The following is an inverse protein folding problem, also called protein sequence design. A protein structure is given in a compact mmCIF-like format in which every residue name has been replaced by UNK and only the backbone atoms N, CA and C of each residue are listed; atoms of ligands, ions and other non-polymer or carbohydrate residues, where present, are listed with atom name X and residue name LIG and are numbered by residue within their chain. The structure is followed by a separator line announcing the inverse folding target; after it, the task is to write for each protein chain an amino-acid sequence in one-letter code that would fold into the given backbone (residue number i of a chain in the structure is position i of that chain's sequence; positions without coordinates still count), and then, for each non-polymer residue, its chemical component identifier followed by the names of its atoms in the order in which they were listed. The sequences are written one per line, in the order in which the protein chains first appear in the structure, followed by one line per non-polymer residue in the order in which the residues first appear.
data_IF_712542987335
#
_entry.id   IF_712542987335
#
_cell.length_a   1.000
_cell.length_b   1.000
_cell.length_c   1.000
_cell.angle_alpha   90.00
_cell.angle_beta   90.00
_cell.angle_gamma   90.00
#
_symmetry.space_group_name_H-M   'P 1'
#
loop_
_entity.id
_entity.type
_entity.pdbx_description
1 polymer ?
#
# COMPACT_ATOMS: atom_id res chain seq x y z
N UNK A 1 10.75 -76.46 -14.10
CA UNK A 1 10.44 -75.19 -14.46
C UNK A 1 9.06 -74.86 -15.24
N UNK A 2 8.42 -74.58 -14.25
CA UNK A 2 6.91 -74.62 -14.51
C UNK A 2 6.51 -73.31 -14.69
N UNK A 3 5.89 -72.70 -15.29
CA UNK A 3 5.22 -71.53 -15.64
C UNK A 3 3.89 -71.26 -14.55
N UNK A 4 4.03 -70.10 -14.18
CA UNK A 4 3.31 -69.60 -13.21
C UNK A 4 2.03 -68.31 -13.99
N UNK A 5 1.05 -69.03 -14.75
CA UNK A 5 -0.04 -68.19 -14.77
C UNK A 5 -0.60 -67.06 -14.11
N UNK A 6 -0.32 -65.57 -15.05
CA UNK A 6 -0.87 -64.57 -13.99
C UNK A 6 -2.35 -64.00 -14.48
N UNK A 7 -3.40 -64.40 -13.54
CA UNK A 7 -4.33 -63.89 -13.82
C UNK A 7 -5.25 -63.23 -13.45
N UNK A 8 -5.45 -62.41 -14.87
CA UNK A 8 -5.65 -60.67 -14.77
C UNK A 8 -7.08 -60.52 -14.35
N UNK A 9 -7.46 -60.21 -13.22
CA UNK A 9 -8.27 -59.32 -12.09
C UNK A 9 -8.63 -58.07 -12.55
N UNK A 10 -9.86 -57.83 -13.39
CA UNK A 10 -10.37 -56.88 -13.50
C UNK A 10 -10.88 -56.16 -12.21
N UNK A 11 -10.59 -54.97 -12.18
CA UNK A 11 -11.00 -53.91 -11.18
C UNK A 11 -12.32 -53.75 -11.22
N UNK A 12 -13.27 -54.51 -10.54
CA UNK A 12 -14.82 -53.71 -10.35
C UNK A 12 -15.04 -52.33 -9.55
N UNK A 13 -16.04 -52.18 -10.37
CA UNK A 13 -16.25 -50.24 -10.03
C UNK A 13 -17.26 -50.47 -9.60
N UNK A 14 -17.36 -50.52 -8.49
CA UNK A 14 -18.29 -50.02 -6.90
C UNK A 14 -18.15 -48.36 -7.42
N UNK A 15 -19.19 -48.28 -7.74
CA UNK A 15 -20.02 -47.08 -8.05
C UNK A 15 -20.22 -46.58 -6.65
N UNK A 16 -19.18 -45.65 -6.28
CA UNK A 16 -19.35 -44.84 -4.93
C UNK A 16 -20.70 -44.12 -5.06
N UNK A 17 -21.65 -44.32 -4.35
CA UNK A 17 -22.99 -43.58 -4.38
C UNK A 17 -22.77 -42.14 -3.90
N UNK A 18 -22.79 -41.04 -4.14
CA UNK A 18 -22.37 -39.70 -4.62
C UNK A 18 -23.72 -39.41 -2.98
N UNK A 19 -23.43 -39.39 -2.09
CA UNK A 19 -24.16 -39.34 -0.94
C UNK A 19 -24.71 -37.46 -1.26
N UNK A 20 -26.26 -37.56 -1.16
CA UNK A 20 -26.96 -36.70 -1.51
C UNK A 20 -26.47 -34.97 -0.59
N UNK A 21 -25.81 -34.19 -1.13
CA UNK A 21 -25.26 -32.78 -0.91
C UNK A 21 -26.59 -32.29 0.06
N UNK A 22 -26.21 -32.23 1.64
CA UNK A 22 -27.23 -32.10 2.22
C UNK A 22 -27.43 -29.88 1.91
N UNK A 23 -28.94 -30.11 1.13
CA UNK A 23 -29.16 -29.04 1.10
C UNK A 23 -29.03 -27.77 2.32
N UNK A 24 -28.61 -27.12 1.77
CA UNK A 24 -28.25 -25.77 2.53
C UNK A 24 -29.49 -25.23 3.27
N UNK A 25 -29.80 -25.26 4.07
CA UNK A 25 -31.08 -25.16 4.49
C UNK A 25 -31.04 -23.49 5.00
N UNK A 26 -31.35 -22.50 4.42
CA UNK A 26 -31.47 -21.08 4.55
C UNK A 26 -32.80 -20.59 5.55
N UNK A 27 -31.55 -20.42 7.26
CA UNK A 27 -32.69 -20.28 8.00
C UNK A 27 -32.55 -18.49 8.06
N UNK A 28 -34.08 -18.07 7.58
CA UNK A 28 -34.05 -16.29 7.54
C UNK A 28 -33.16 -15.52 9.00
N UNK A 29 -32.41 -14.74 9.16
CA UNK A 29 -31.64 -14.20 10.17
C UNK A 29 -32.65 -13.47 10.77
N UNK A 30 -32.61 -13.89 12.11
CA UNK A 30 -33.36 -12.93 12.84
C UNK A 30 -33.59 -11.05 13.13
N UNK A 31 -34.45 -10.47 13.62
CA UNK A 31 -33.90 -9.31 12.80
C UNK A 31 -33.50 -8.84 13.73
N UNK A 32 -32.42 -8.03 13.17
CA UNK A 32 -31.15 -7.64 13.90
C UNK A 32 -31.58 -6.28 15.05
N UNK A 33 -31.39 -7.19 16.29
CA UNK A 33 -31.23 -6.09 17.03
C UNK A 33 -30.41 -4.64 17.09
N UNK A 34 -31.28 -3.65 17.35
CA UNK A 34 -30.44 -1.98 17.58
C UNK A 34 -29.02 -2.40 18.18
N UNK A 35 -28.17 -1.91 17.48
CA UNK A 35 -26.97 -2.36 17.68
C UNK A 35 -26.62 -1.63 19.13
N UNK A 36 -26.78 -0.25 19.53
CA UNK A 36 -26.95 -0.04 20.81
C UNK A 36 -27.45 -0.63 22.03
N UNK A 37 -28.51 -0.84 22.11
CA UNK A 37 -29.00 -1.93 22.62
C UNK A 37 -28.05 -3.66 23.13
N UNK A 38 -27.43 -3.79 22.26
CA UNK A 38 -26.88 -4.83 22.03
C UNK A 38 -25.26 -4.60 22.42
N UNK A 39 -24.76 -3.53 22.08
CA UNK A 39 -23.28 -2.95 22.73
C UNK A 39 -23.98 -2.31 24.65
N UNK A 40 -24.92 -1.51 24.70
CA UNK A 40 -25.46 -1.47 26.33
C UNK A 40 -25.55 -2.48 27.16
N UNK A 41 -26.05 -4.11 26.72
CA UNK A 41 -26.30 -4.96 27.43
C UNK A 41 -24.84 -5.89 27.07
N UNK A 42 -23.64 -5.75 26.45
CA UNK A 42 -22.54 -5.93 26.27
C UNK A 42 -21.18 -5.55 27.50
N UNK A 43 -21.66 -4.14 27.68
CA UNK A 43 -20.95 -3.22 28.32
C UNK A 43 -21.46 -3.22 29.91
N UNK A 44 -22.12 -3.28 30.03
CA UNK A 44 -23.34 -3.11 31.54
C UNK A 44 -22.64 -3.91 32.67
N UNK A 45 -22.25 -5.21 32.64
CA UNK A 45 -21.77 -5.97 33.52
C UNK A 45 -20.41 -4.89 34.15
N UNK A 46 -19.83 -4.15 33.39
CA UNK A 46 -17.93 -3.65 33.56
C UNK A 46 -18.21 -1.81 34.03
N UNK A 47 -19.62 -1.51 33.63
CA UNK A 47 -19.64 -0.24 34.02
C UNK A 47 -19.42 0.55 35.71
N UNK A 48 -19.89 -0.48 36.72
CA UNK A 48 -19.49 -0.21 37.94
C UNK A 48 -18.47 -0.82 38.77
N UNK A 49 -17.52 -1.51 38.07
CA UNK A 49 -16.60 -2.20 38.09
C UNK A 49 -15.40 -1.95 38.53
N UNK A 50 -14.49 -2.17 39.82
CA UNK A 50 -12.90 -1.84 39.79
C UNK A 50 -12.20 -2.87 38.85
N UNK A 51 -12.91 -3.91 38.41
CA UNK A 51 -12.26 -4.89 37.24
C UNK A 51 -11.96 -4.30 35.85
N UNK A 52 -10.99 -4.55 35.47
CA UNK A 52 -10.47 -4.08 34.23
C UNK A 52 -11.15 -4.79 33.35
N UNK A 53 -12.00 -3.81 32.26
CA UNK A 53 -13.25 -4.38 31.21
C UNK A 53 -12.30 -5.43 30.25
N UNK A 54 -12.79 -6.32 29.77
CA UNK A 54 -11.76 -7.17 28.67
C UNK A 54 -12.06 -6.79 27.23
N UNK A 55 -11.84 -5.45 27.19
CA UNK A 55 -11.84 -4.50 25.70
C UNK A 55 -10.83 -3.67 25.81
N UNK A 56 -10.41 -4.15 24.27
CA UNK A 56 -9.34 -3.52 23.63
C UNK A 56 -9.79 -1.71 23.79
N UNK A 57 -8.36 -0.85 23.38
CA UNK A 57 -8.96 0.74 23.42
C UNK A 57 -9.60 0.98 22.00
N UNK A 58 -9.64 0.13 20.92
CA UNK A 58 -10.58 0.38 19.54
C UNK A 58 -11.93 0.27 19.61
N UNK A 59 -11.97 -1.26 20.80
CA UNK A 59 -14.09 -1.25 21.00
C UNK A 59 -14.10 -0.35 22.36
N UNK A 60 -13.21 -0.01 23.22
CA UNK A 60 -14.09 1.23 23.77
C UNK A 60 -14.29 2.37 23.37
N UNK A 61 -13.72 3.16 22.05
CA UNK A 61 -13.80 3.92 21.29
C UNK A 61 -14.90 3.77 20.41
N UNK A 62 -15.18 2.36 19.74
CA UNK A 62 -16.27 2.21 19.22
C UNK A 62 -17.63 2.17 19.55
N UNK A 63 -17.66 1.93 21.30
CA UNK A 63 -18.86 1.88 22.10
C UNK A 63 -19.49 3.18 22.23
N UNK A 64 -18.02 4.03 22.47
CA UNK A 64 -18.41 5.49 22.59
C UNK A 64 -19.05 6.05 21.61
N UNK A 65 -19.14 5.92 20.14
CA UNK A 65 -19.79 6.21 19.49
C UNK A 65 -20.91 5.54 19.11
N UNK A 66 -21.21 4.51 19.52
CA UNK A 66 -22.52 4.14 19.27
C UNK A 66 -23.17 4.34 20.80
N UNK A 67 -22.73 4.05 21.25
CA UNK A 67 -23.66 4.71 22.69
C UNK A 67 -24.35 6.09 23.12
N UNK A 68 -23.32 7.18 22.16
CA UNK A 68 -23.65 8.28 22.41
C UNK A 68 -24.62 8.80 21.16
N UNK A 69 -24.72 8.11 20.33
CA UNK A 69 -25.66 8.08 18.75
C UNK A 69 -24.85 8.93 17.67
N UNK A 70 -23.98 8.65 17.89
CA UNK A 70 -22.73 10.10 17.18
C UNK A 70 -21.93 9.31 16.33
N UNK A 71 -22.03 10.15 14.99
CA UNK A 71 -21.08 9.76 13.94
C UNK A 71 -19.41 10.07 13.78
N UNK A 72 -19.46 11.42 14.57
CA UNK A 72 -17.92 12.35 14.33
C UNK A 72 -18.18 12.56 16.17
N UNK A 73 -17.05 12.21 16.63
CA UNK A 73 -16.40 12.54 18.14
C UNK A 73 -14.36 12.65 18.06
N UNK A 74 -14.70 14.20 18.55
CA UNK A 74 -13.54 14.75 19.14
C UNK A 74 -12.77 13.19 19.98
N UNK A 75 -11.41 13.47 19.95
CA UNK A 75 -10.50 12.68 21.03
C UNK A 75 -10.84 12.49 22.59
N UNK A 76 -10.99 13.68 22.74
CA UNK A 76 -11.71 14.76 24.28
C UNK A 76 -12.90 14.17 23.96
N UNK A 77 -14.17 14.34 23.77
CA UNK A 77 -14.98 13.66 23.77
C UNK A 77 -14.76 11.84 24.09
N UNK A 78 -14.55 11.32 23.27
CA UNK A 78 -14.11 10.04 23.44
C UNK A 78 -13.63 9.49 25.37
N UNK A 79 -12.49 10.43 24.97
CA UNK A 79 -11.82 9.96 26.82
C UNK A 79 -13.13 10.40 27.50
N UNK A 80 -13.59 11.50 27.64
CA UNK A 80 -14.33 11.59 28.60
C UNK A 80 -15.91 10.55 28.65
N UNK A 81 -16.19 9.55 27.42
CA UNK A 81 -17.20 9.22 27.72
C UNK A 81 -16.26 7.63 28.27
N UNK A 82 -15.34 7.78 28.24
CA UNK A 82 -14.60 6.31 28.21
C UNK A 82 -14.39 6.67 30.27
N UNK A 83 -13.93 7.63 30.55
CA UNK A 83 -13.97 8.17 32.01
C UNK A 83 -15.35 8.41 32.67
N UNK A 84 -16.30 8.49 32.20
CA UNK A 84 -17.66 8.03 32.58
C UNK A 84 -18.83 6.87 32.52
N UNK A 85 -17.75 6.10 31.80
CA UNK A 85 -18.87 5.24 31.66
C UNK A 85 -17.74 3.94 32.60
N UNK A 86 -16.80 4.18 32.60
CA UNK A 86 -16.14 2.81 32.82
C UNK A 86 -15.25 2.86 34.02
N UNK A 87 -15.60 2.47 35.68
CA UNK A 87 -15.23 3.15 36.65
C UNK A 87 -13.52 2.97 37.12
N UNK A 88 -13.26 1.83 36.07
CA UNK A 88 -11.90 1.02 36.28
C UNK A 88 -11.01 2.38 35.68
N UNK A 89 -11.79 2.43 34.50
CA UNK A 89 -10.67 3.72 34.03
C UNK A 89 -10.63 5.24 34.32
N UNK A 90 -11.66 5.43 35.37
CA UNK A 90 -11.83 7.28 36.01
C UNK A 90 -11.05 6.70 37.36
N UNK A 91 -10.48 5.89 37.79
CA UNK A 91 -10.18 5.00 39.14
C UNK A 91 -8.73 5.89 38.76
N UNK A 92 -8.05 4.88 37.84
CA UNK A 92 -6.69 4.73 37.16
C UNK A 92 -5.98 6.34 37.39
N UNK A 93 -7.21 6.87 36.18
CA UNK A 93 -6.58 8.44 35.68
C UNK A 93 -6.40 8.99 36.68
N UNK A 94 -7.57 9.16 38.34
CA UNK A 94 -7.40 9.48 38.96
C UNK A 94 -6.20 9.12 39.78
N UNK A 95 -6.00 8.36 40.26
CA UNK A 95 -4.56 8.29 40.47
C UNK A 95 -3.66 8.73 40.01
N UNK A 96 -3.23 8.50 38.56
CA UNK A 96 -2.18 9.12 37.49
C UNK A 96 -2.20 10.63 38.02
N UNK A 97 -3.24 10.89 38.28
CA UNK A 97 -3.01 12.71 38.28
C UNK A 97 -2.91 13.08 39.70
N UNK A 98 -3.21 11.97 40.55
CA UNK A 98 -2.91 12.29 42.25
C UNK A 98 -1.21 12.33 42.31
N UNK A 99 -0.71 11.01 41.52
CA UNK A 99 0.57 10.79 41.55
C UNK A 99 1.38 11.89 40.72
N UNK A 100 0.97 12.46 39.65
CA UNK A 100 1.48 13.31 38.59
C UNK A 100 1.49 14.94 40.06
N UNK A 101 0.42 15.12 40.45
CA UNK A 101 0.45 16.32 41.53
C UNK A 101 1.22 16.36 42.99
N UNK A 102 1.61 14.92 43.22
CA UNK A 102 2.83 14.81 44.46
C UNK A 102 3.94 14.56 44.07
N UNK A 103 4.45 14.15 42.60
CA UNK A 103 5.25 14.53 41.92
C UNK A 103 5.93 15.95 41.39
N UNK A 104 4.97 16.54 40.75
CA UNK A 104 5.02 17.59 40.69
C UNK A 104 5.63 19.00 41.70
N UNK A 105 4.50 18.57 43.22
CA UNK A 105 4.71 19.06 44.47
C UNK A 105 6.36 18.90 45.19
N UNK A 106 6.76 17.67 44.59
CA UNK A 106 8.35 17.51 44.96
C UNK A 106 9.48 18.35 43.87
N UNK A 107 8.90 18.96 42.71
CA UNK A 107 9.81 19.16 41.57
C UNK A 107 9.56 20.75 41.35
N UNK A 108 9.80 21.81 41.89
CA UNK A 108 9.38 23.21 41.66
C UNK A 108 10.70 23.87 40.45
N UNK A 109 11.54 22.88 39.87
CA UNK A 109 12.28 23.56 38.77
C UNK A 109 12.41 22.23 37.88
N UNK A 110 11.26 21.93 37.18
CA UNK A 110 11.78 21.64 35.40
C UNK A 110 10.66 20.46 35.00
N UNK A 111 9.69 21.17 34.07
CA UNK A 111 8.94 20.53 33.32
C UNK A 111 7.94 19.67 32.80
N UNK A 112 6.86 19.44 32.43
CA UNK A 112 6.08 18.71 31.55
C UNK A 112 5.31 17.61 32.16
N UNK A 113 4.44 17.73 32.23
CA UNK A 113 2.78 16.95 32.59
C UNK A 113 3.76 15.49 31.84
N UNK A 114 4.06 14.71 31.86
CA UNK A 114 4.54 13.88 30.92
C UNK A 114 3.47 12.39 31.69
N UNK A 115 2.42 12.39 30.32
CA UNK A 115 1.93 10.85 29.98
C UNK A 115 0.98 10.34 30.64
N UNK A 116 -0.41 10.59 30.56
CA UNK A 116 -0.89 9.59 30.85
C UNK A 116 -1.09 8.07 30.48
N UNK A 117 -0.88 6.76 31.51
CA UNK A 117 -0.30 6.03 30.79
C UNK A 117 -1.08 4.98 29.93
N UNK A 118 -1.97 5.99 29.11
CA UNK A 118 -3.01 5.35 27.89
C UNK A 118 -1.96 6.15 26.75
N UNK A 119 -1.40 4.52 26.32
CA UNK A 119 -0.60 4.97 24.91
C UNK A 119 -2.06 4.46 23.95
N UNK A 120 -2.91 5.57 24.25
CA UNK A 120 -3.85 5.88 22.96
C UNK A 120 -3.19 5.95 21.99
N UNK A 121 -3.54 4.58 21.11
CA UNK A 121 -3.38 4.54 19.86
C UNK A 121 -3.65 6.01 18.72
N UNK A 122 -2.46 6.64 18.74
CA UNK A 122 -3.08 7.83 18.18
C UNK A 122 -2.59 9.72 18.98
N UNK A 123 -2.40 9.25 19.79
CA UNK A 123 -1.76 10.47 20.54
C UNK A 123 0.31 10.85 20.30
N UNK A 124 0.56 11.00 18.94
CA UNK A 124 1.55 11.87 18.81
C UNK A 124 1.05 13.04 18.74
N UNK A 125 2.20 13.16 19.99
CA UNK A 125 2.23 14.51 20.47
C UNK A 125 3.39 15.33 19.12
N UNK A 126 3.30 16.20 18.46
CA UNK A 126 3.91 17.00 17.96
C UNK A 126 5.74 17.33 18.95
N UNK A 127 6.60 17.89 17.88
CA UNK A 127 7.54 17.78 18.76
C UNK A 127 7.42 18.81 19.76
N UNK A 128 6.58 19.59 20.17
CA UNK A 128 6.46 20.38 20.84
C UNK A 128 5.48 20.47 21.87
N UNK A 129 4.73 19.22 22.19
CA UNK A 129 4.03 18.80 23.19
C UNK A 129 2.48 19.31 22.95
N UNK A 130 1.97 19.96 22.10
CA UNK A 130 1.00 20.20 21.93
C UNK A 130 0.45 19.25 21.59
N UNK A 131 -0.82 18.74 22.48
CA UNK A 131 -1.88 17.27 22.24
C UNK A 131 -2.49 18.18 20.49
N UNK A 132 -2.58 16.81 19.78
CA UNK A 132 -3.51 17.34 18.76
C UNK A 132 -4.91 17.32 19.31
N UNK A 133 -5.19 18.24 19.47
CA UNK A 133 -6.65 18.67 19.38
C UNK A 133 -6.94 19.39 18.10
N UNK A 134 -7.44 18.19 17.11
CA UNK A 134 -8.50 18.55 16.32
C UNK A 134 -8.59 17.72 15.42
N UNK A 135 -8.87 16.30 14.99
CA UNK A 135 -9.09 15.22 14.74
C UNK A 135 -10.19 14.91 15.12
N UNK A 136 -11.11 15.28 14.53
CA UNK A 136 -13.16 14.46 14.85
C UNK A 136 -12.45 12.88 13.66
N UNK A 137 -12.85 11.62 14.80
CA UNK A 137 -12.97 10.78 14.47
C UNK A 137 -14.24 10.23 13.60
N UNK A 138 -14.37 9.80 12.18
CA UNK A 138 -15.91 9.35 12.02
C UNK A 138 -15.92 8.10 12.15
N UNK A 139 -16.85 7.32 12.53
CA UNK A 139 -17.14 5.99 12.57
C UNK A 139 -18.91 6.00 11.68
N UNK A 140 -18.86 5.28 11.05
CA UNK A 140 -20.46 4.57 10.36
C UNK A 140 -20.52 3.31 11.53
N UNK A 141 -22.21 3.45 11.66
CA UNK A 141 -22.59 1.66 12.65
C UNK A 141 -22.70 0.89 11.78
N UNK A 142 -22.37 0.58 10.69
CA UNK A 142 -22.19 -0.35 9.49
C UNK A 142 -20.74 -0.76 10.16
N UNK A 143 -20.24 0.22 10.18
CA UNK A 143 -18.41 -0.16 10.53
C UNK A 143 -18.19 -0.50 12.13
N UNK A 144 -18.93 0.03 12.90
CA UNK A 144 -19.02 -0.34 14.42
C UNK A 144 -19.69 -1.72 14.17
N UNK A 145 -20.49 -2.01 13.82
CA UNK A 145 -20.95 -3.09 13.99
C UNK A 145 -20.04 -4.50 13.06
N UNK A 146 -19.68 -4.06 12.37
CA UNK A 146 -18.54 -4.99 11.51
C UNK A 146 -17.67 -5.16 12.69
N UNK A 147 -16.64 -4.05 13.18
CA UNK A 147 -15.54 -4.36 14.03
C UNK A 147 -16.33 -4.66 15.54
N UNK A 148 -17.07 -4.62 15.80
CA UNK A 148 -17.83 -5.49 16.68
C UNK A 148 -18.66 -6.69 17.04
N UNK A 149 -18.62 -7.34 15.52
CA UNK A 149 -18.86 -8.59 15.53
C UNK A 149 -18.40 -9.62 16.51
N UNK A 150 -17.08 -9.54 16.61
CA UNK A 150 -16.46 -10.55 17.52
C UNK A 150 -16.75 -10.78 19.11
N UNK A 151 -17.54 -9.65 19.55
CA UNK A 151 -18.21 -9.07 21.04
C UNK A 151 -19.41 -9.46 21.04
N UNK A 152 -20.26 -9.03 20.03
CA UNK A 152 -21.48 -9.03 20.11
C UNK A 152 -22.25 -10.29 19.46
N UNK A 153 -21.69 -11.36 18.63
CA UNK A 153 -22.34 -12.74 18.34
C UNK A 153 -21.56 -13.33 19.15
N UNK A 154 -22.65 -14.69 19.01
CA UNK A 154 -22.19 -15.76 20.08
C UNK A 154 -20.82 -16.02 19.28
N UNK A 155 -19.92 -16.91 19.99
CA UNK A 155 -19.04 -17.29 19.72
C UNK A 155 -18.87 -18.22 18.10
N UNK A 156 -18.45 -18.06 16.98
CA UNK A 156 -18.78 -18.65 16.04
C UNK A 156 -17.85 -20.09 16.41
N UNK A 157 -19.18 -21.50 16.24
CA UNK A 157 -19.07 -22.48 16.39
C UNK A 157 -18.65 -23.13 14.92
N UNK A 158 -17.16 -23.31 14.57
CA UNK A 158 -16.34 -24.17 13.66
C UNK A 158 -15.85 -22.84 12.73
N UNK A 159 -14.99 -23.65 11.84
CA UNK A 159 -13.73 -22.65 11.34
C UNK A 159 -14.74 -22.60 9.35
N UNK A 160 -15.18 -21.04 9.09
CA UNK A 160 -15.12 -20.59 7.84
C UNK A 160 -14.85 -21.77 6.85
N UNK A 161 -15.22 -22.16 5.81
CA UNK A 161 -14.75 -23.24 5.36
C UNK A 161 -14.70 -21.85 3.82
N UNK A 162 -13.74 -20.98 3.72
CA UNK A 162 -13.32 -20.09 2.77
C UNK A 162 -13.09 -20.79 1.70
N UNK A 163 -12.33 -22.03 1.53
CA UNK A 163 -11.99 -22.57 0.25
C UNK A 163 -13.39 -23.30 -0.47
N UNK A 164 -14.58 -23.49 0.04
CA UNK A 164 -16.16 -23.41 -0.28
C UNK A 164 -16.45 -22.54 -1.33
N UNK A 165 -16.27 -20.99 -0.85
CA UNK A 165 -16.61 -19.95 -1.75
C UNK A 165 -17.05 -20.29 -3.11
N UNK A 166 -17.10 -19.74 -3.78
CA UNK A 166 -16.85 -19.80 -5.75
C UNK A 166 -15.77 -18.62 -5.93
N UNK A 167 -15.42 -18.98 -6.67
CA UNK A 167 -13.45 -18.54 -7.01
C UNK A 167 -13.66 -16.54 -6.82
N UNK A 168 -15.00 -16.19 -7.84
CA UNK A 168 -14.99 -14.43 -7.82
C UNK A 168 -15.15 -14.35 -6.21
N UNK A 169 -15.76 -14.49 -5.59
CA UNK A 169 -15.85 -14.30 -3.71
C UNK A 169 -14.76 -14.35 -3.78
N UNK A 170 -13.94 -15.29 -3.46
CA UNK A 170 -12.55 -15.51 -3.18
C UNK A 170 -11.60 -14.31 -3.67
N UNK A 171 -11.67 -13.87 -4.85
CA UNK A 171 -11.09 -12.98 -5.95
C UNK A 171 -11.43 -11.41 -5.15
N UNK A 172 -12.66 -11.39 -4.56
CA UNK A 172 -13.32 -10.12 -4.08
C UNK A 172 -12.65 -10.24 -3.10
N UNK A 173 -12.65 -11.48 -1.92
CA UNK A 173 -11.57 -10.88 -0.57
C UNK A 173 -10.66 -10.61 -0.26
N UNK A 174 -9.98 -11.48 -1.43
CA UNK A 174 -8.52 -10.92 -1.94
C UNK A 174 -8.33 -9.59 -2.33
N UNK A 175 -8.83 -9.22 -3.05
CA UNK A 175 -8.93 -7.86 -3.37
C UNK A 175 -8.69 -6.61 -2.45
N UNK A 176 -10.08 -7.23 -1.68
CA UNK A 176 -10.10 -6.21 -0.37
C UNK A 176 -9.38 -6.37 1.28
N UNK A 177 -8.42 -7.32 0.52
CA UNK A 177 -7.24 -7.85 1.84
C UNK A 177 -5.76 -7.67 1.61
N UNK A 178 -5.56 -7.31 0.11
CA UNK A 178 -4.35 -7.33 -0.50
C UNK A 178 -4.01 -6.52 -1.48
N UNK A 179 -5.04 -5.51 -1.41
CA UNK A 179 -5.13 -4.32 -2.66
C UNK A 179 -5.28 -3.28 -2.22
N UNK A 180 -4.10 -2.25 -2.07
CA UNK A 180 -3.74 -0.94 -0.85
C UNK A 180 -4.64 -0.39 -2.31
N UNK A 181 -4.99 1.18 -1.58
CA UNK A 181 -5.37 2.82 -2.28
C UNK A 181 -4.66 2.81 -2.62
N UNK A 182 -3.59 3.62 -4.23
CA UNK A 182 -3.08 3.74 -4.54
C UNK A 182 -2.21 4.63 -3.27
N UNK A 183 -1.11 4.67 -3.75
CA UNK A 183 0.35 5.02 -3.19
C UNK A 183 1.05 4.79 -1.97
N UNK A 184 0.19 3.71 -1.24
CA UNK A 184 0.33 2.71 -0.07
C UNK A 184 1.92 1.75 0.32
N UNK A 185 1.80 1.31 -0.99
CA UNK A 185 2.95 0.35 -0.72
C UNK A 185 4.52 1.23 -1.25
N UNK A 186 4.79 2.21 -0.98
CA UNK A 186 6.12 3.06 -0.59
C UNK A 186 7.08 2.74 0.25
N UNK A 187 8.14 2.68 -0.18
CA UNK A 187 9.41 1.97 0.57
C UNK A 187 9.45 0.21 1.00
N UNK A 188 9.50 -0.36 -0.27
CA UNK A 188 9.91 -1.87 0.32
C UNK A 188 11.50 -1.36 0.32
N UNK A 189 11.96 -0.65 1.54
CA UNK A 189 13.33 -0.26 1.70
C UNK A 189 14.06 -1.21 3.36
N UNK A 190 15.04 -1.49 3.16
CA UNK A 190 15.77 -2.39 4.58
C UNK A 190 15.28 -1.23 5.62
N UNK A 191 14.43 -0.86 6.54
CA UNK A 191 14.35 -0.02 7.89
C UNK A 191 14.85 -1.09 8.86
N UNK A 192 16.27 -1.14 8.93
CA UNK A 192 16.53 -2.15 9.89
C UNK A 192 15.59 -1.38 11.30
N UNK A 193 14.49 -2.05 11.71
CA UNK A 193 14.38 -1.29 13.27
C UNK A 193 15.05 -2.03 14.23
N UNK A 194 14.73 -1.42 15.15
CA UNK A 194 15.63 -1.71 16.55
C UNK A 194 15.90 -2.29 17.05
N UNK A 195 15.42 -3.84 16.18
CA UNK A 195 15.60 -4.95 16.62
C UNK A 195 15.43 -6.13 15.77
N UNK A 196 15.97 -5.46 14.66
CA UNK A 196 16.60 -6.16 13.23
C UNK A 196 16.13 -6.76 12.10
N UNK A 197 14.65 -6.79 12.74
CA UNK A 197 13.71 -7.32 11.97
C UNK A 197 13.27 -6.42 10.53
N UNK A 198 13.67 -6.76 9.12
CA UNK A 198 13.11 -6.33 8.04
C UNK A 198 11.31 -6.18 8.17
N UNK A 199 11.27 -4.38 8.46
CA UNK A 199 9.65 -4.24 8.59
C UNK A 199 9.41 -3.62 7.14
N UNK A 200 8.89 -4.28 6.08
CA UNK A 200 7.82 -3.21 5.58
C UNK A 200 7.18 -2.49 6.22
N UNK A 201 7.39 -1.44 5.07
CA UNK A 201 6.98 -0.70 5.77
C UNK A 201 5.95 0.21 4.63
N UNK A 202 4.03 -0.06 5.15
CA UNK A 202 3.04 0.44 4.58
C UNK A 202 2.94 2.04 4.57
N UNK A 203 3.30 2.68 3.32
CA UNK A 203 3.31 3.76 3.72
C UNK A 203 4.57 4.97 4.28
N UNK A 204 5.38 5.97 3.48
CA UNK A 204 5.58 7.07 3.43
C UNK A 204 5.42 7.95 2.40
N UNK A 205 4.82 8.16 1.64
CA UNK A 205 4.94 8.77 0.38
C UNK A 205 5.98 9.63 0.75
N UNK A 206 7.10 10.05 0.41
CA UNK A 206 8.29 11.23 0.39
C UNK A 206 7.32 12.54 0.98
N UNK A 207 7.51 12.89 1.84
CA UNK A 207 6.91 14.29 2.98
C UNK A 207 6.37 14.93 2.07
N UNK A 208 7.72 15.18 1.18
CA UNK A 208 7.59 17.26 0.25
C UNK A 208 6.31 17.22 -0.45
N UNK A 209 5.59 15.96 -1.28
CA UNK A 209 4.62 16.60 -2.10
C UNK A 209 3.09 16.31 -1.71
N UNK A 210 3.39 15.73 -0.40
CA UNK A 210 1.53 15.83 0.50
C UNK A 210 0.94 16.78 0.74
N UNK A 211 0.05 17.81 0.54
CA UNK A 211 -0.69 18.37 1.22
C UNK A 211 -0.75 18.22 2.45
N UNK A 212 -0.56 19.23 3.48
CA UNK A 212 -0.31 18.78 4.97
C UNK A 212 -1.59 18.08 5.83
N UNK A 213 -2.99 18.66 4.71
CA UNK A 213 -4.29 17.52 5.30
C UNK A 213 -4.52 16.33 4.46
N UNK A 214 -3.63 15.98 3.73
CA UNK A 214 -3.34 14.54 3.27
C UNK A 214 -2.41 13.98 4.14
N UNK A 215 -1.29 14.65 4.88
CA UNK A 215 -0.66 13.88 6.04
C UNK A 215 -1.28 13.51 7.06
N UNK A 216 -2.44 14.23 7.73
CA UNK A 216 -3.24 13.95 8.71
C UNK A 216 -4.49 12.71 8.48
N UNK A 217 -4.65 12.70 6.99
CA UNK A 217 -5.29 11.49 6.61
C UNK A 217 -5.06 9.91 7.00
N UNK A 218 -3.43 9.89 5.72
CA UNK A 218 -3.05 8.94 5.97
C UNK A 218 -2.55 8.25 7.28
N UNK A 219 -2.21 9.17 8.63
CA UNK A 219 -2.05 8.70 9.68
C UNK A 219 -3.33 8.16 10.07
N UNK A 220 -4.36 8.50 9.86
CA UNK A 220 -6.27 7.74 10.31
C UNK A 220 -5.95 6.40 10.13
N UNK A 221 -5.67 5.96 8.67
CA UNK A 221 -5.82 5.26 7.65
C UNK A 221 -4.82 3.71 8.51
N UNK A 222 -3.65 4.22 8.69
CA UNK A 222 -2.82 3.28 9.28
C UNK A 222 -2.78 2.73 10.64
N UNK A 223 -4.42 2.48 11.36
CA UNK A 223 -5.04 2.23 12.73
C UNK A 223 -5.55 0.79 12.43
N UNK A 224 -5.69 0.78 11.03
CA UNK A 224 -6.66 -0.35 10.85
C UNK A 224 -6.06 -1.34 9.50
N UNK A 225 -4.88 -0.60 9.28
CA UNK A 225 -3.94 -1.37 8.31
C UNK A 225 -3.42 -3.00 8.85
N UNK A 226 -3.96 -4.03 8.41
CA UNK A 226 -3.20 -5.27 9.05
C UNK A 226 -1.59 -5.17 8.28
N UNK A 227 -0.34 -5.35 8.81
CA UNK A 227 0.88 -5.32 8.90
C UNK A 227 1.13 -5.83 7.41
N UNK A 228 1.91 -6.14 6.43
CA UNK A 228 2.51 -6.47 5.59
C UNK A 228 2.53 -8.23 5.54
N UNK A 229 3.14 -8.31 7.44
CA UNK A 229 3.21 -9.84 7.14
C UNK A 229 2.24 -10.61 7.45
N UNK A 230 1.08 -10.43 8.26
CA UNK A 230 0.30 -10.59 8.70
C UNK A 230 -0.73 -10.51 6.95
N UNK A 231 -0.63 -9.69 6.46
CA UNK A 231 -1.35 -9.60 5.02
C UNK A 231 -1.03 -10.87 4.16
N UNK A 232 0.35 -10.84 4.34
CA UNK A 232 1.25 -12.16 3.19
C UNK A 232 0.87 -13.19 3.98
N UNK A 233 0.76 -13.61 5.32
CA UNK A 233 0.79 -14.35 5.72
C UNK A 233 -0.43 -15.33 5.25
N UNK A 234 -1.04 -14.61 4.39
CA UNK A 234 -2.64 -15.23 3.98
C UNK A 234 -1.66 -16.25 2.72
N UNK A 235 -0.97 -15.70 1.91
CA UNK A 235 -0.27 -15.98 0.97
C UNK A 235 0.46 -17.39 1.29
N UNK A 236 0.87 -17.76 2.46
CA UNK A 236 1.66 -18.88 2.79
C UNK A 236 0.21 -20.21 3.49
N UNK A 237 -0.89 -19.97 3.40
CA UNK A 237 -1.73 -20.84 4.48
C UNK A 237 -2.25 -22.03 2.81
N UNK A 238 -2.08 -21.81 1.93
CA UNK A 238 -2.25 -22.77 1.18
C UNK A 238 -1.42 -22.45 -0.61
N UNK A 239 -0.83 -23.84 -1.15
CA UNK A 239 -0.94 -23.69 -2.44
C UNK A 239 -1.73 -22.75 -3.13
N UNK A 240 -2.76 -23.30 -2.95
CA UNK A 240 -4.01 -23.03 -3.80
C UNK A 240 -4.26 -21.36 -3.81
N UNK A 241 -4.62 -20.67 -2.08
CA UNK A 241 -4.58 -19.45 -1.75
C UNK A 241 -2.91 -18.78 -2.28
N UNK A 242 -1.93 -19.37 -1.84
CA UNK A 242 -0.88 -18.73 -3.09
C UNK A 242 -1.16 -18.09 -4.68
N UNK A 243 -1.68 -19.10 -5.42
CA UNK A 243 -1.73 -19.26 -6.87
C UNK A 243 -2.81 -17.99 -6.97
N UNK A 244 -3.77 -18.14 -6.27
CA UNK A 244 -5.10 -17.13 -6.19
C UNK A 244 -5.01 -15.18 -5.72
N UNK A 245 -3.86 -15.33 -4.78
CA UNK A 245 -3.24 -14.36 -4.33
C UNK A 245 -2.59 -13.59 -5.25
N UNK A 246 -1.42 -14.40 -5.30
CA UNK A 246 -0.38 -13.48 -6.00
C UNK A 246 -0.35 -12.91 -7.30
N UNK A 247 -0.74 -12.91 -8.04
CA UNK A 247 -1.39 -12.22 -8.97
C UNK A 247 -2.20 -11.08 -8.45
N UNK A 248 -3.35 -11.04 -7.74
CA UNK A 248 -4.02 -9.99 -7.05
C UNK A 248 -3.19 -8.94 -6.31
N UNK A 249 -2.19 -9.22 -5.29
CA UNK A 249 -1.16 -8.69 -4.77
C UNK A 249 0.01 -7.95 -5.87
N UNK A 250 0.61 -8.99 -6.21
CA UNK A 250 2.10 -8.28 -7.56
C UNK A 250 1.19 -7.52 -8.81
N UNK A 251 -0.11 -8.18 -9.12
CA UNK A 251 -0.44 -7.51 -10.23
C UNK A 251 -1.24 -6.74 -10.44
N UNK A 252 -1.91 -6.06 -8.87
CA UNK A 252 -2.99 -4.82 -8.64
C UNK A 252 -2.28 -3.61 -8.11
N UNK A 253 -1.54 -4.22 -7.59
CA UNK A 253 -0.78 -2.72 -6.39
C UNK A 253 0.44 -2.58 -7.05
N UNK A 254 0.33 -0.94 -6.98
CA UNK A 254 1.65 0.02 -7.37
C UNK A 254 2.90 -0.22 -6.54
N UNK A 255 3.98 -0.68 -6.84
CA UNK A 255 5.28 -1.27 -6.23
C UNK A 255 6.11 0.36 -6.19
N UNK A 256 6.00 0.80 -5.32
CA UNK A 256 7.18 2.57 -5.38
C UNK A 256 8.64 2.13 -4.38
N UNK A 257 9.45 2.09 -5.64
CA UNK A 257 11.50 1.94 -5.05
C UNK A 257 11.75 3.57 -4.98
N UNK A 258 11.93 4.17 -3.52
CA UNK A 258 12.16 5.75 -2.73
C UNK A 258 14.10 5.59 -3.44
N UNK A 259 14.53 4.82 -3.41
CA UNK A 259 15.89 4.68 -4.14
C UNK A 259 16.23 3.08 -5.07
N UNK A 260 17.18 3.37 -5.59
CA UNK A 260 18.05 2.26 -6.62
C UNK A 260 18.05 0.68 -5.64
N UNK A 261 18.78 1.09 -4.69
CA UNK A 261 18.90 0.28 -3.40
C UNK A 261 18.10 -0.65 -2.68
N UNK A 262 16.56 0.14 -3.15
CA UNK A 262 15.64 -0.19 -2.36
C UNK A 262 14.87 -1.10 -3.72
N UNK A 263 15.33 -0.70 -4.28
CA UNK A 263 14.54 -1.77 -6.01
C UNK A 263 15.21 -2.96 -5.69
N UNK A 264 16.68 -3.05 -5.50
CA UNK A 264 17.39 -4.08 -5.70
C UNK A 264 16.79 -4.96 -4.79
N UNK A 265 17.22 -4.82 -3.59
CA UNK A 265 16.61 -5.66 -1.92
C UNK A 265 15.26 -5.98 -2.27
N UNK A 266 14.35 -4.99 -2.43
CA UNK A 266 12.82 -5.60 -2.86
C UNK A 266 12.96 -6.55 -4.10
N UNK A 267 13.10 -6.13 -5.33
CA UNK A 267 13.01 -7.22 -5.83
C UNK A 267 14.11 -9.09 -5.64
N UNK A 268 14.48 -8.82 -4.98
CA UNK A 268 15.86 -9.78 -4.51
C UNK A 268 14.71 -10.93 -3.54
N UNK A 269 13.46 -10.01 -2.62
CA UNK A 269 13.31 -10.34 -1.76
C UNK A 269 12.05 -11.03 -2.28
N UNK A 270 11.36 -10.46 -2.89
CA UNK A 270 10.42 -10.95 -4.16
C UNK A 270 10.88 -12.26 -4.77
N UNK A 271 10.17 -13.48 -4.60
CA UNK A 271 10.44 -14.75 -5.97
C UNK A 271 10.01 -14.47 -6.94
N UNK A 272 10.75 -15.34 -8.13
CA UNK A 272 10.62 -15.10 -9.32
C UNK A 272 8.92 -14.80 -10.17
N UNK A 273 8.42 -15.82 -8.78
CA UNK A 273 6.57 -16.05 -9.54
C UNK A 273 6.35 -14.42 -9.57
N UNK A 274 6.48 -13.97 -7.87
CA UNK A 274 5.91 -12.19 -7.68
C UNK A 274 6.51 -11.73 -8.50
N UNK A 275 7.67 -11.61 -9.12
CA UNK A 275 8.47 -10.53 -10.37
C UNK A 275 7.37 -10.59 -11.57
N UNK A 276 7.40 -11.91 -11.82
CA UNK A 276 6.53 -11.92 -13.04
C UNK A 276 4.87 -11.56 -13.00
N UNK A 277 4.93 -11.28 -11.93
CA UNK A 277 3.08 -10.57 -11.68
C UNK A 277 3.35 -9.22 -11.17
N UNK A 278 4.86 -8.77 -11.07
CA UNK A 278 4.33 -7.24 -11.07
C UNK A 278 3.76 -6.46 -12.89
N UNK A 279 2.94 -5.56 -12.00
CA UNK A 279 2.05 -4.78 -13.01
C UNK A 279 2.23 -3.56 -13.21
N UNK A 280 2.48 -2.54 -11.56
CA UNK A 280 2.54 -1.35 -11.91
C UNK A 280 3.77 -0.96 -11.02
N UNK A 281 4.81 0.09 -11.68
CA UNK A 281 6.13 -0.20 -10.44
C UNK A 281 6.44 1.17 -10.81
N UNK A 282 6.99 1.93 -9.51
CA UNK A 282 7.45 3.20 -9.74
C UNK A 282 9.07 3.16 -9.04
N UNK A 283 9.69 3.76 -9.91
CA UNK A 283 11.03 3.55 -9.61
C UNK A 283 11.41 5.02 -9.33
N UNK A 284 11.98 5.46 -8.36
CA UNK A 284 13.07 6.94 -8.25
C UNK A 284 14.27 6.38 -7.95
N UNK A 285 14.86 7.35 -9.24
CA UNK A 285 16.21 7.32 -9.84
C UNK A 285 16.84 7.94 -9.06
N UNK A 286 17.05 7.96 -7.69
CA UNK A 286 17.95 8.57 -6.60
C UNK A 286 18.50 7.08 -5.95
N UNK A 287 19.81 7.53 -5.62
CA UNK A 287 20.58 6.91 -4.74
C UNK A 287 20.69 7.40 -3.13
N UNK A 288 20.51 6.41 -2.14
CA UNK A 288 20.28 7.27 -1.17
C UNK A 288 21.93 7.50 -0.59
N UNK A 289 22.34 7.98 0.12
CA UNK A 289 23.43 8.69 1.18
C UNK A 289 24.74 7.93 0.61
N UNK A 290 24.80 6.91 0.10
CA UNK A 290 26.50 6.45 -0.33
C UNK A 290 26.98 6.75 -1.05
N UNK A 291 28.61 6.86 -1.01
CA UNK A 291 29.54 7.72 -1.62
C UNK A 291 29.54 7.53 -2.94
N UNK A 292 29.43 7.93 -4.23
CA UNK A 292 29.92 8.07 -5.60
C UNK A 292 30.12 6.79 -5.97
N UNK A 293 31.23 5.60 -4.93
CA UNK A 293 32.26 4.52 -5.58
C UNK A 293 31.60 3.58 -5.43
N UNK A 294 30.14 3.51 -5.42
CA UNK A 294 29.23 2.03 -5.28
C UNK A 294 28.43 2.57 -6.49
N UNK A 295 28.27 2.94 -7.08
CA UNK A 295 27.37 3.37 -8.21
C UNK A 295 27.23 1.56 -8.97
N UNK A 296 28.07 1.52 -9.98
CA UNK A 296 28.12 0.48 -10.67
C UNK A 296 27.96 -0.88 -10.82
N UNK A 297 28.45 -1.55 -9.58
CA UNK A 297 27.48 -2.60 -8.92
C UNK A 297 26.38 -2.77 -8.43
N UNK A 298 26.15 -2.25 -7.87
CA UNK A 298 24.39 -2.09 -7.74
C UNK A 298 23.47 -2.30 -8.68
N UNK A 299 23.87 -1.78 -9.72
CA UNK A 299 23.15 -1.40 -10.78
C UNK A 299 23.10 -2.71 -11.64
N UNK A 300 24.83 -3.33 -11.65
CA UNK A 300 24.43 -4.61 -12.41
C UNK A 300 24.34 -5.52 -12.01
N UNK A 301 24.08 -5.96 -10.47
CA UNK A 301 22.83 -6.64 -9.57
C UNK A 301 21.96 -6.70 -10.36
N UNK A 302 21.09 -4.71 -9.97
CA UNK A 302 19.18 -4.55 -10.06
C UNK A 302 19.54 -5.12 -11.67
N UNK A 303 20.05 -5.02 -12.58
CA UNK A 303 19.83 -5.07 -14.04
C UNK A 303 19.22 -6.59 -14.37
N UNK A 304 20.21 -7.88 -13.10
CA UNK A 304 19.94 -9.16 -13.86
C UNK A 304 18.46 -9.31 -13.29
N UNK A 305 17.60 -8.78 -12.08
CA UNK A 305 16.41 -8.56 -11.90
C UNK A 305 15.38 -8.09 -12.74
N UNK A 306 15.64 -6.96 -13.44
CA UNK A 306 14.89 -6.65 -13.88
C UNK A 306 14.28 -7.10 -15.70
N UNK A 307 15.36 -7.73 -16.00
CA UNK A 307 14.99 -8.27 -16.86
C UNK A 307 13.45 -9.25 -17.16
N UNK A 308 13.54 -9.83 -15.87
CA UNK A 308 12.05 -10.80 -15.68
C UNK A 308 10.73 -9.59 -15.01
N UNK A 309 11.03 -8.59 -15.54
CA UNK A 309 9.67 -7.66 -15.04
C UNK A 309 9.45 -7.30 -16.78
N UNK A 310 8.22 -7.06 -16.60
CA UNK A 310 7.11 -6.52 -17.57
C UNK A 310 6.01 -5.89 -16.87
N UNK A 311 6.39 -4.40 -16.64
CA UNK A 311 5.03 -3.38 -16.51
C UNK A 311 4.14 -3.35 -17.11
N UNK A 312 3.00 -2.93 -16.79
CA UNK A 312 2.05 -2.32 -17.40
C UNK A 312 2.21 -0.64 -17.58
N UNK A 313 2.63 -0.60 -16.61
CA UNK A 313 3.09 1.35 -15.94
C UNK A 313 3.88 1.22 -15.26
N UNK A 314 5.33 1.86 -15.97
CA UNK A 314 6.01 2.37 -15.45
C UNK A 314 6.08 3.68 -15.08
N UNK A 315 6.19 3.85 -14.02
CA UNK A 315 7.07 5.28 -13.79
C UNK A 315 8.33 5.96 -13.31
N UNK A 316 8.89 6.58 -13.96
CA UNK A 316 10.14 7.24 -13.38
C UNK A 316 10.19 8.42 -12.87
N UNK A 317 11.03 8.45 -11.53
CA UNK A 317 11.02 9.76 -10.82
C UNK A 317 12.06 10.21 -10.76
N UNK A 318 13.00 11.65 -11.04
CA UNK A 318 14.13 12.19 -10.82
C UNK A 318 13.97 13.49 -10.07
N UNK A 319 14.67 13.18 -8.78
CA UNK A 319 14.81 14.07 -7.69
C UNK A 319 15.61 15.29 -8.18
N UNK A 320 15.44 16.28 -8.48
CA UNK A 320 16.19 17.45 -8.87
C UNK A 320 17.80 17.46 -7.69
N UNK A 321 17.32 17.37 -6.77
CA UNK A 321 18.50 17.72 -5.68
C UNK A 321 19.33 16.65 -5.49
N UNK A 322 19.14 15.25 -6.44
CA UNK A 322 19.49 14.09 -5.78
C UNK A 322 20.96 13.56 -6.23
N UNK A 323 22.13 13.12 -5.71
CA UNK A 323 23.28 12.79 -6.33
C UNK A 323 23.23 12.06 -8.12
N UNK A 324 21.76 11.60 -8.11
CA UNK A 324 22.00 11.62 -9.67
C UNK A 324 21.61 12.16 -10.44
N UNK A 325 21.03 13.26 -10.14
CA UNK A 325 20.67 14.09 -10.55
C UNK A 325 22.35 15.06 -10.92
N UNK A 326 22.75 15.20 -10.27
CA UNK A 326 23.93 15.71 -9.89
C UNK A 326 24.98 15.16 -10.56
N UNK A 327 25.35 14.18 -10.93
CA UNK A 327 25.85 13.45 -11.74
C UNK A 327 26.09 13.49 -13.40
N UNK A 328 24.45 13.31 -13.50
CA UNK A 328 24.02 13.61 -14.75
C UNK A 328 24.23 15.41 -15.21
N UNK A 329 24.19 16.85 -14.07
CA UNK A 329 24.67 17.40 -14.40
C UNK A 329 25.29 18.35 -14.28
N UNK A 330 26.71 17.78 -13.55
CA UNK A 330 27.74 18.40 -13.30
C UNK A 330 28.82 18.68 -14.43
N UNK A 331 28.26 18.41 -15.79
CA UNK A 331 29.35 18.75 -16.96
C UNK A 331 28.30 19.83 -18.03
N UNK A 332 28.94 20.87 -17.98
CA UNK A 332 28.22 22.20 -18.49
C UNK A 332 28.40 22.58 -19.86
N UNK A 333 28.98 21.18 -21.04
CA UNK A 333 29.64 21.48 -22.05
C UNK A 333 28.75 20.61 -22.93
N UNK A 334 28.11 20.34 -23.65
CA UNK A 334 27.24 19.21 -24.70
C UNK A 334 26.46 17.98 -24.00
N UNK A 335 25.46 18.44 -24.34
CA UNK A 335 24.11 17.47 -23.76
C UNK A 335 24.56 16.12 -24.49
N UNK A 336 24.90 15.91 -25.72
CA UNK A 336 25.51 14.80 -26.53
C UNK A 336 26.19 13.73 -25.85
N UNK A 337 27.07 14.48 -25.64
CA UNK A 337 28.49 13.88 -24.47
C UNK A 337 28.32 13.06 -23.19
N UNK A 338 27.19 14.20 -22.87
CA UNK A 338 26.38 13.22 -21.61
C UNK A 338 25.53 12.14 -21.89
N UNK A 339 24.64 12.47 -22.62
CA UNK A 339 23.85 11.24 -22.86
C UNK A 339 25.06 10.03 -23.06
N UNK A 340 26.14 9.90 -23.90
CA UNK A 340 26.85 9.22 -24.11
C UNK A 340 27.59 8.47 -22.92
N UNK A 341 27.62 9.54 -21.49
CA UNK A 341 28.61 8.86 -20.57
C UNK A 341 27.25 7.74 -19.71
N UNK A 342 26.30 8.11 -20.01
CA UNK A 342 25.16 7.32 -19.47
C UNK A 342 24.92 5.84 -20.25
N UNK A 343 25.60 5.77 -21.23
CA UNK A 343 26.12 4.30 -21.65
C UNK A 343 27.11 3.56 -21.07
N UNK A 344 28.07 4.36 -20.14
CA UNK A 344 29.21 4.02 -20.07
C UNK A 344 28.80 3.06 -18.65
N UNK A 345 27.40 3.43 -17.99
CA UNK A 345 26.86 2.75 -16.66
C UNK A 345 26.78 1.38 -16.72
N UNK A 346 27.26 0.40 -16.38
CA UNK A 346 27.02 -0.78 -16.22
C UNK A 346 25.54 -1.30 -15.19
N UNK A 347 24.87 -1.80 -16.72
CA UNK A 347 23.37 -2.40 -15.90
C UNK A 347 22.54 -1.08 -16.32
N UNK A 348 22.79 0.23 -16.71
CA UNK A 348 21.48 1.42 -16.87
C UNK A 348 21.03 1.23 -18.33
N UNK A 349 21.47 0.18 -19.03
CA UNK A 349 20.89 -0.28 -20.11
C UNK A 349 19.62 -1.07 -19.89
N UNK A 350 19.96 -1.96 -18.81
CA UNK A 350 18.53 -2.42 -18.69
C UNK A 350 17.00 -1.60 -18.23
N UNK A 351 17.01 -0.30 -17.97
CA UNK A 351 16.18 0.40 -17.46
C UNK A 351 15.50 0.91 -18.96
N UNK A 352 16.30 0.95 -19.63
CA UNK A 352 15.67 1.40 -21.19
C UNK A 352 15.05 0.33 -21.52
N UNK A 353 15.39 -0.85 -21.82
CA UNK A 353 14.91 -2.32 -21.69
C UNK A 353 13.37 -2.56 -21.42
N UNK A 354 13.64 -2.14 -19.63
CA UNK A 354 12.28 -1.89 -18.83
C UNK A 354 11.13 -1.42 -19.32
N UNK A 355 11.43 -0.57 -19.50
CA UNK A 355 10.77 1.00 -20.32
C UNK A 355 10.12 0.18 -21.73
N UNK A 356 11.05 -0.22 -22.55
CA UNK A 356 10.57 -0.75 -23.47
C UNK A 356 9.28 -1.75 -23.60
N UNK A 357 9.85 -2.92 -22.61
CA UNK A 357 8.90 -3.75 -21.86
C UNK A 357 7.52 -3.33 -21.37
N UNK A 358 7.68 -1.72 -21.45
CA UNK A 358 6.30 -1.41 -20.03
C UNK A 358 5.38 -0.94 -21.21
N UNK A 359 3.94 -1.31 -21.13
CA UNK A 359 2.96 -0.72 -21.76
C UNK A 359 2.34 0.83 -21.92
N UNK A 360 3.15 1.55 -20.77
CA UNK A 360 3.10 2.86 -20.36
C UNK A 360 3.98 3.47 -19.63
N UNK A 361 4.51 4.67 -19.95
CA UNK A 361 5.60 5.27 -19.00
C UNK A 361 5.69 6.54 -18.72
N UNK A 362 5.49 7.06 -17.50
CA UNK A 362 5.17 8.24 -16.78
C UNK A 362 6.32 8.38 -16.44
N UNK A 363 6.68 10.16 -16.35
CA UNK A 363 7.40 10.70 -15.98
C UNK A 363 7.56 12.08 -15.49
N UNK A 364 8.07 11.84 -13.83
CA UNK A 364 8.53 12.76 -12.83
C UNK A 364 9.75 13.33 -12.56
N UNK A 365 9.93 15.00 -12.87
CA UNK A 365 10.87 15.21 -13.23
C UNK A 365 11.12 15.48 -14.75
N UNK A 366 11.91 16.47 -15.08
CA UNK A 366 13.00 16.62 -16.20
C UNK A 366 14.49 15.63 -16.23
N UNK A 367 15.20 16.15 -17.16
CA UNK A 367 16.65 15.31 -17.22
C UNK A 367 17.02 15.07 -18.10
N UNK A 368 18.35 14.27 -17.68
CA UNK A 368 19.24 14.02 -19.32
C UNK A 368 18.71 12.52 -19.17
N UNK A 369 18.54 11.61 -18.23
CA UNK A 369 18.00 10.54 -17.81
C UNK A 369 16.79 9.88 -18.91
N UNK A 370 16.08 10.81 -18.70
CA UNK A 370 15.06 11.11 -19.57
C UNK A 370 14.73 11.36 -21.42
N UNK A 371 15.97 11.89 -21.22
CA UNK A 371 16.06 12.01 -22.92
C UNK A 371 17.26 11.23 -23.50
N UNK A 372 18.20 10.59 -22.79
CA UNK A 372 18.70 9.24 -22.89
C UNK A 372 17.72 8.02 -22.86
N UNK A 373 16.63 7.68 -21.80
CA UNK A 373 16.16 6.77 -22.33
C UNK A 373 15.01 6.65 -23.47
N UNK A 374 14.87 7.56 -24.04
CA UNK A 374 13.37 7.96 -24.73
C UNK A 374 14.35 7.78 -26.30
N UNK A 375 15.93 8.04 -26.49
CA UNK A 375 16.52 8.31 -27.21
C UNK A 375 16.87 6.99 -27.78
N UNK A 376 17.40 5.82 -26.89
CA UNK A 376 17.59 4.65 -26.44
C UNK A 376 16.51 3.88 -27.16
N UNK A 377 15.09 4.68 -27.59
CA UNK A 377 13.56 3.72 -27.53
C UNK A 377 13.48 4.01 -29.09
N UNK A 378 14.05 5.48 -29.05
CA UNK A 378 14.06 6.05 -30.90
C UNK A 378 15.13 4.93 -31.36
N UNK A 379 15.93 4.64 -31.09
CA UNK A 379 17.43 4.15 -31.87
C UNK A 379 17.25 2.51 -32.18
N UNK A 380 16.08 2.40 -31.64
CA UNK A 380 15.56 1.16 -31.85
C UNK A 380 14.62 0.96 -32.95
N UNK A 381 14.15 2.15 -33.37
CA UNK A 381 13.31 1.89 -34.46
C UNK A 381 14.12 2.03 -35.60
N UNK A 382 15.00 2.43 -36.06
CA UNK A 382 16.13 2.97 -36.72
C UNK A 382 17.22 1.29 -37.23
N UNK A 383 16.53 0.65 -36.43
CA UNK A 383 17.59 -0.79 -37.23
C UNK A 383 16.93 -1.82 -37.99
N UNK A 384 15.43 -1.66 -37.92
CA UNK A 384 14.98 -2.40 -39.09
C UNK A 384 15.32 -2.44 -40.64
N UNK A 385 16.30 -1.84 -41.20
CA UNK A 385 16.24 -1.15 -42.43
C UNK A 385 17.27 -1.28 -43.59
N UNK A 386 18.59 -1.95 -43.56
CA UNK A 386 19.73 -2.26 -43.97
C UNK A 386 19.96 -3.99 -44.47
N UNK A 387 18.64 -4.83 -45.09
CA UNK A 387 18.91 -5.95 -45.74
C UNK A 387 19.32 -4.88 -47.00
N UNK A 388 20.52 -5.29 -47.30
CA UNK A 388 21.49 -5.44 -48.63
C UNK A 388 20.57 -6.75 -49.37
N UNK A 389 20.19 -6.38 -50.67
CA UNK A 389 19.83 -7.08 -51.98
C UNK A 389 20.72 -8.47 -51.67
N UNK A 390 19.86 -9.60 -51.03
CA UNK A 390 20.31 -10.85 -51.67
C UNK A 390 18.58 -11.22 -52.58
N UNK A 391 18.62 -10.84 -53.83
CA UNK A 391 17.74 -11.64 -54.61
C UNK A 391 17.44 -13.28 -54.66
N UNK A 392 16.20 -12.98 -54.55
CA UNK A 392 15.94 -14.73 -54.15
C UNK A 392 14.51 -14.85 -54.08
N UNK A 393 13.75 -15.78 -54.82
CA UNK A 393 12.22 -15.34 -54.44
C UNK A 393 11.63 -16.77 -53.46
N UNK A 394 10.82 -16.25 -53.20
CA UNK A 394 9.27 -16.85 -52.40
C UNK A 394 9.37 -17.88 -51.29
N UNK A 395 8.98 -17.78 -50.06
CA UNK A 395 7.30 -17.92 -50.46
C UNK A 395 6.93 -17.54 -48.31
N UNK A 396 5.51 -16.99 -48.11
CA UNK A 396 4.93 -16.69 -46.91
C UNK A 396 5.70 -17.78 -45.94
N UNK A 397 5.21 -17.74 -44.86
CA UNK A 397 4.24 -16.93 -43.90
C UNK A 397 4.39 -16.27 -42.40
N UNK A 398 3.54 -15.51 -42.24
CA UNK A 398 2.52 -15.24 -41.10
C UNK A 398 3.70 -15.15 -39.81
N UNK A 399 3.59 -13.33 -39.47
CA UNK A 399 3.14 -12.63 -37.87
C UNK A 399 3.00 -11.47 -38.29
N UNK A 400 2.07 -10.96 -37.97
CA UNK A 400 1.92 -9.46 -37.99
C UNK A 400 0.99 -9.07 -37.28
N UNK A 401 1.39 -8.70 -35.88
CA UNK A 401 0.61 -7.65 -34.41
C UNK A 401 1.59 -6.80 -33.80
N UNK A 402 2.61 -6.38 -34.18
CA UNK A 402 2.69 -5.10 -33.32
C UNK A 402 2.94 -3.86 -34.73
N UNK A 403 2.33 -3.40 -34.58
CA UNK A 403 2.52 -2.29 -35.39
C UNK A 403 1.21 -1.04 -35.15
N UNK A 404 0.17 -0.72 -34.43
CA UNK A 404 -1.17 -0.25 -34.20
C UNK A 404 -1.14 0.47 -32.78
N UNK A 405 -0.19 0.22 -32.11
CA UNK A 405 -0.28 0.77 -30.42
C UNK A 405 0.42 2.05 -30.56
N UNK A 406 1.28 2.46 -31.18
CA UNK A 406 2.26 3.40 -31.27
C UNK A 406 2.14 4.87 -31.90
N UNK A 407 0.40 4.55 -32.72
CA UNK A 407 0.14 5.74 -33.43
C UNK A 407 -1.00 6.69 -32.53
N UNK A 408 -1.05 6.49 -31.21
CA UNK A 408 -2.25 7.10 -30.65
C UNK A 408 -1.50 8.43 -29.85
N UNK A 409 -0.42 8.39 -29.66
CA UNK A 409 0.57 9.39 -28.86
C UNK A 409 0.56 10.42 -29.45
N UNK A 410 -0.37 11.69 -29.40
CA UNK A 410 -0.45 12.45 -29.98
C UNK A 410 0.77 13.57 -29.47
N UNK A 411 1.90 13.30 -30.17
CA UNK A 411 3.09 14.49 -29.95
C UNK A 411 2.93 15.50 -31.24
N UNK A 412 2.35 16.45 -31.10
CA UNK A 412 2.17 17.56 -32.02
C UNK A 412 3.05 18.70 -31.69
N UNK A 413 3.97 19.08 -32.43
CA UNK A 413 4.80 20.18 -32.06
C UNK A 413 4.57 21.38 -31.59
N UNK A 414 5.31 22.15 -30.69
CA UNK A 414 4.89 23.11 -30.34
C UNK A 414 6.35 23.96 -30.54
N UNK A 415 6.57 24.61 -31.24
CA UNK A 415 7.49 25.47 -31.51
C UNK A 415 7.69 26.60 -30.74
N UNK A 416 8.65 27.20 -29.99
CA UNK A 416 8.67 28.69 -29.15
C UNK A 416 7.74 29.79 -29.86
N UNK A 417 7.51 30.31 -28.76
CA UNK A 417 7.71 31.88 -28.48
C UNK A 417 7.69 32.19 -27.03
N UNK A 418 8.18 32.66 -26.76
CA UNK A 418 8.73 33.81 -26.19
C UNK A 418 8.25 34.91 -26.10
N UNK A 419 7.02 35.40 -25.03
CA UNK A 419 6.87 36.96 -24.45
C UNK A 419 5.58 37.01 -23.85
N UNK A 420 6.27 37.23 -22.57
CA UNK A 420 5.57 39.00 -22.13
C UNK A 420 4.13 39.15 -21.79
N UNK A 421 3.19 39.22 -20.60
CA UNK A 421 2.30 40.04 -20.38
C UNK A 421 2.38 39.94 -18.74
N UNK A 422 2.46 40.77 -17.66
CA UNK A 422 1.93 41.43 -16.65
C UNK A 422 0.92 41.58 -16.02
N UNK A 423 -0.07 41.45 -15.39
CA UNK A 423 -0.51 42.03 -14.15
C UNK A 423 -2.49 42.50 -14.99
N UNK A 424 -3.07 41.78 -13.51
CA UNK A 424 -4.36 42.95 -13.10
C UNK A 424 -5.33 41.62 -12.39
N UNK A 425 -5.89 41.77 -11.58
CA UNK A 425 -6.02 42.27 -10.55
C UNK A 425 -6.88 41.70 -9.43
N UNK A 426 -6.94 42.09 -7.91
CA UNK A 426 -7.79 41.54 -6.56
C UNK A 426 -9.12 42.53 -6.71
N UNK A 427 -9.53 42.02 -6.20
CA UNK A 427 -10.84 42.07 -5.56
C UNK A 427 -12.44 41.37 -5.96
N UNK A 428 -13.51 40.93 -5.39
CA UNK A 428 -13.67 40.99 -3.85
C UNK A 428 -15.00 40.73 -3.49
N UNK A 429 -15.46 40.36 -1.94
CA UNK A 429 -16.41 40.87 -1.44
C UNK A 429 -17.36 39.29 -1.90
N UNK A 430 -17.67 38.33 -0.65
CA UNK A 430 -18.53 38.67 0.60
C UNK A 430 -20.13 37.98 0.25
N UNK A 431 -20.42 37.36 1.68
CA UNK A 431 -21.82 37.62 1.77
C UNK A 431 -23.11 36.80 0.66
N UNK A 432 -23.80 35.42 1.22
CA UNK A 432 -24.61 35.46 2.69
C UNK A 432 -25.22 34.02 2.49
N UNK A 433 -25.52 33.49 4.00
CA UNK A 433 -26.23 32.44 4.40
C UNK A 433 -27.19 32.15 3.69
N UNK A 434 -27.92 31.02 3.53
CA UNK A 434 -29.26 31.00 3.65
C UNK A 434 -29.74 29.15 4.13
N UNK A 435 -29.83 29.00 5.12
CA UNK A 435 -30.41 27.91 5.62
C UNK A 435 -32.04 27.31 4.87
N UNK A 436 -32.23 26.46 4.58
CA UNK A 436 -33.47 25.15 4.29
C UNK A 436 -33.26 24.37 4.43
N UNK A 437 -33.61 22.79 5.50
CA UNK A 437 -34.56 22.81 6.18
C UNK A 437 -35.25 22.00 4.99
N UNK A 438 -35.29 20.70 4.94
CA UNK A 438 -36.23 19.72 4.57
C UNK A 438 -35.78 18.18 5.42
#
# INVERSE_FOLDING_TARGET
MTAADISTAAPGGDASETTPTAKLSFFPTEEPTLLRDEVAALIEPWIETDAEPPFNTGQLIVFAFVMSNKTTMSQNEIHRWILRTFQFYRDLALDGYLEAIAAETNRVNQYRITKFPYNFPGTTYDGYGKPYDGVDLEISFTAARAYLCQCLGPPRLGAFEFMRLPAELREKIYKMLLVFPVHELSNLGRRISVHGELAYQIGHVGSEDMPREARAQDRCEHLLRLSMREALSILLVSKQVLHETLPVFFGMNEFHFDHLESLYSGLNTIGEAGRKCIRHIHIVMSYGNCSSEFWPRDLADTATLLVRLAPRKLVFSLPEDDSFARYCEEVVFDTVENIRRLDKIEGLGEFAALAQRAESIEWRGDGMFRAWVVGKLEGLENVEGDDEDIAGPSQHTGSGFWSATFRSLGLTRAVNTVHQSRLWAITGLSNTSKTLAI
#
